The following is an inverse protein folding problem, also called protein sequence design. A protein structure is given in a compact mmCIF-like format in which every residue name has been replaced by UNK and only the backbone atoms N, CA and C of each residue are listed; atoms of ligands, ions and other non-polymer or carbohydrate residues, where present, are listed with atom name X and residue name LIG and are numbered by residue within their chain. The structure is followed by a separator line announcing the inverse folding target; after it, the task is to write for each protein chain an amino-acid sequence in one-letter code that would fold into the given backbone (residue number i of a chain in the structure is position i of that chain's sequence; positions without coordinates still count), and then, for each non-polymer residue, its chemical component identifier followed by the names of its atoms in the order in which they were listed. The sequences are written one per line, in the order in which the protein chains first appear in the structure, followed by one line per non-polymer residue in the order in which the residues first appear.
data_IF_606216004008
#
_entry.id   IF_606216004008
#
_cell.length_a   1.000
_cell.length_b   1.000
_cell.length_c   1.000
_cell.angle_alpha   90.00
_cell.angle_beta   90.00
_cell.angle_gamma   90.00
#
_symmetry.space_group_name_H-M   'P 1'
#
loop_
_entity.id
_entity.type
_entity.pdbx_description
1 polymer ?
#
# COMPACT_ATOMS: atom_id res chain seq x y z
N UNK A 1 -27.02 -25.92 -22.65
CA UNK A 1 -27.60 -24.36 -23.34
C UNK A 1 -27.33 -23.17 -21.86
N UNK A 2 -27.10 -23.64 -21.19
CA UNK A 2 -26.58 -22.84 -20.00
C UNK A 2 -25.56 -22.58 -19.11
N UNK A 3 -24.50 -23.84 -19.60
CA UNK A 3 -22.80 -23.65 -19.71
C UNK A 3 -22.00 -22.55 -19.79
N UNK A 4 -22.52 -21.46 -21.46
CA UNK A 4 -22.09 -20.68 -21.68
C UNK A 4 -22.63 -19.30 -21.47
N UNK A 5 -23.47 -19.35 -20.33
CA UNK A 5 -23.96 -18.23 -19.53
C UNK A 5 -23.22 -18.34 -18.03
N UNK A 6 -22.70 -19.17 -17.77
CA UNK A 6 -22.42 -19.23 -16.17
C UNK A 6 -20.83 -19.12 -16.44
N UNK A 7 -20.58 -19.22 -17.70
CA UNK A 7 -18.77 -19.21 -17.87
C UNK A 7 -18.68 -17.63 -18.26
N UNK A 8 -19.53 -16.77 -18.84
CA UNK A 8 -19.43 -15.83 -19.14
C UNK A 8 -19.59 -14.70 -17.90
N UNK A 9 -20.55 -15.43 -17.08
CA UNK A 9 -20.57 -15.00 -15.60
C UNK A 9 -19.45 -15.03 -14.50
N UNK A 10 -19.03 -15.79 -14.85
CA UNK A 10 -17.20 -16.50 -14.02
C UNK A 10 -16.22 -15.07 -14.34
N UNK A 11 -15.98 -15.25 -16.01
CA UNK A 11 -15.40 -14.66 -16.55
C UNK A 11 -15.41 -12.78 -16.15
N UNK A 12 -16.66 -12.61 -16.17
CA UNK A 12 -17.13 -11.00 -15.33
C UNK A 12 -16.46 -10.60 -14.38
N UNK A 13 -16.81 -11.68 -13.40
CA UNK A 13 -16.47 -12.21 -12.21
C UNK A 13 -14.93 -12.08 -11.62
N UNK A 14 -14.37 -12.47 -12.80
CA UNK A 14 -12.62 -12.24 -12.90
C UNK A 14 -12.27 -11.30 -12.99
N UNK A 15 -12.72 -10.30 -13.92
CA UNK A 15 -12.58 -8.99 -14.33
C UNK A 15 -12.25 -8.19 -13.56
N UNK A 16 -13.47 -8.14 -12.90
CA UNK A 16 -13.84 -7.05 -11.39
C UNK A 16 -12.59 -7.16 -10.72
N UNK A 17 -12.72 -8.88 -9.86
CA UNK A 17 -11.53 -9.38 -8.83
C UNK A 17 -10.24 -8.62 -9.42
N UNK A 18 -10.18 -8.43 -10.70
CA UNK A 18 -8.63 -8.10 -11.35
C UNK A 18 -8.94 -6.70 -11.07
N UNK A 19 -9.17 -6.01 -11.82
CA UNK A 19 -9.74 -4.69 -11.65
C UNK A 19 -9.78 -3.87 -10.55
N UNK A 20 -10.28 -4.66 -9.22
CA UNK A 20 -10.56 -3.84 -7.97
C UNK A 20 -9.05 -4.56 -7.08
N UNK A 21 -8.13 -5.40 -7.87
CA UNK A 21 -7.10 -5.78 -7.39
C UNK A 21 -6.10 -4.39 -7.77
N UNK A 22 -6.08 -4.20 -9.17
CA UNK A 22 -5.22 -3.19 -9.59
C UNK A 22 -5.78 -1.83 -9.16
N UNK A 23 -6.75 -1.42 -8.73
CA UNK A 23 -6.94 -0.34 -8.20
C UNK A 23 -6.65 -0.08 -6.55
N UNK A 24 -6.80 -0.95 -6.19
CA UNK A 24 -6.25 -1.12 -4.59
C UNK A 24 -4.55 -0.97 -4.67
N UNK A 25 -3.55 -1.69 -5.22
CA UNK A 25 -2.72 -1.63 -5.78
C UNK A 25 -2.01 -0.09 -5.99
N UNK A 26 -2.75 0.52 -7.52
CA UNK A 26 -2.74 1.82 -7.76
C UNK A 26 -2.85 2.85 -6.29
N UNK A 27 -4.06 3.08 -5.60
CA UNK A 27 -4.37 3.88 -4.61
C UNK A 27 -3.48 3.60 -3.40
N UNK A 28 -3.05 2.39 -2.67
CA UNK A 28 -1.81 2.41 -2.17
C UNK A 28 -0.39 2.62 -2.62
N UNK A 29 -0.33 2.80 -3.83
CA UNK A 29 1.21 3.12 -4.15
C UNK A 29 0.85 4.89 -4.27
N UNK A 30 0.16 5.09 -4.37
CA UNK A 30 -0.30 6.76 -4.77
C UNK A 30 -0.63 7.33 -3.07
N UNK A 31 -0.94 6.75 -2.14
CA UNK A 31 -1.12 6.77 -0.81
C UNK A 31 0.51 7.24 -0.48
N UNK A 32 1.41 6.08 -0.50
CA UNK A 32 2.33 5.56 0.13
C UNK A 32 3.55 7.01 -0.29
N UNK A 33 3.29 7.59 -1.89
CA UNK A 33 3.77 8.78 -2.36
C UNK A 33 3.74 10.10 -1.85
N UNK A 34 1.95 10.19 -1.10
CA UNK A 34 1.54 11.35 -0.46
C UNK A 34 2.27 11.26 0.86
N UNK A 35 2.43 10.16 1.49
CA UNK A 35 3.15 10.10 2.87
C UNK A 35 4.56 10.63 2.88
N UNK A 36 4.92 10.00 2.10
CA UNK A 36 6.52 10.56 1.78
C UNK A 36 6.79 11.62 1.21
N UNK A 37 5.70 12.58 0.76
CA UNK A 37 6.24 14.08 0.03
C UNK A 37 5.66 14.77 1.08
N UNK A 38 4.83 14.04 2.70
CA UNK A 38 4.04 15.14 3.95
C UNK A 38 5.52 14.96 4.80
N UNK A 39 6.21 14.16 4.58
CA UNK A 39 7.45 13.81 5.46
C UNK A 39 8.11 14.67 5.45
N UNK A 40 9.03 15.39 6.92
CA UNK A 40 9.79 16.30 6.59
C UNK A 40 11.05 15.64 6.12
N UNK A 41 11.92 16.47 5.72
CA UNK A 41 13.19 15.79 4.17
C UNK A 41 14.54 15.41 5.39
N UNK A 42 14.13 15.81 6.35
CA UNK A 42 15.61 15.68 7.24
C UNK A 42 15.20 14.75 8.32
N UNK A 43 13.95 14.20 8.73
CA UNK A 43 13.65 13.07 9.12
C UNK A 43 14.43 11.97 9.72
N UNK A 44 14.91 11.26 10.58
CA UNK A 44 15.21 9.76 10.78
C UNK A 44 14.81 9.22 11.66
N UNK A 45 14.58 8.02 11.66
CA UNK A 45 14.61 6.93 12.68
C UNK A 45 15.41 5.60 12.65
N UNK A 46 15.79 5.15 13.63
CA UNK A 46 16.70 3.79 14.15
C UNK A 46 15.80 2.76 14.25
N UNK A 47 15.60 1.79 13.53
CA UNK A 47 14.91 0.42 14.10
C UNK A 47 15.90 -0.39 14.78
N UNK A 48 15.20 -1.46 15.04
CA UNK A 48 15.81 -2.67 16.01
C UNK A 48 17.36 -3.12 15.67
N UNK A 49 17.24 -3.31 14.37
CA UNK A 49 18.79 -3.43 13.80
C UNK A 49 19.46 -2.75 13.64
N UNK A 50 19.17 -1.73 14.42
CA UNK A 50 19.90 -0.21 14.11
C UNK A 50 20.42 0.13 12.49
N UNK A 51 20.06 -0.40 11.47
CA UNK A 51 19.49 0.24 10.12
C UNK A 51 18.38 1.64 10.85
N UNK A 52 19.32 2.72 9.89
CA UNK A 52 18.52 3.98 9.83
C UNK A 52 17.87 4.17 8.64
N UNK A 53 16.53 5.04 9.05
CA UNK A 53 14.97 4.76 8.10
C UNK A 53 15.03 6.32 7.86
N UNK A 54 14.84 6.38 6.77
CA UNK A 54 14.74 7.64 5.97
C UNK A 54 13.38 8.16 5.13
N UNK A 55 13.25 9.14 4.77
CA UNK A 55 12.23 9.10 3.74
C UNK A 55 12.31 8.55 2.26
N UNK A 56 13.87 8.78 1.46
CA UNK A 56 14.35 8.00 0.36
C UNK A 56 13.85 6.80 0.53
N UNK A 57 13.95 5.94 1.65
CA UNK A 57 13.41 4.23 1.67
C UNK A 57 12.10 4.14 1.49
N UNK A 58 11.65 4.93 1.96
CA UNK A 58 9.96 5.37 1.28
C UNK A 58 9.69 5.01 -0.45
N UNK A 59 10.41 5.74 -0.73
CA UNK A 59 10.37 6.73 -2.24
C UNK A 59 10.95 5.60 -3.47
N UNK A 60 11.72 4.95 -2.86
CA UNK A 60 12.57 4.01 -3.47
C UNK A 60 11.88 2.82 -4.15
N UNK A 61 10.53 2.88 -4.58
CA UNK A 61 10.27 1.42 -4.90
C UNK A 61 9.68 0.55 -4.32
N UNK A 62 10.75 -0.04 -3.16
CA UNK A 62 10.99 -0.92 -2.48
C UNK A 62 9.95 -1.68 -1.68
N UNK A 63 9.03 -0.44 -1.28
CA UNK A 63 7.73 -0.98 -0.19
C UNK A 63 6.83 -0.71 -0.56
N UNK A 64 5.89 -1.35 -0.26
CA UNK A 64 3.95 -1.13 -0.38
C UNK A 64 3.08 -0.88 0.53
N UNK A 65 2.35 0.16 1.00
CA UNK A 65 1.56 0.85 1.97
C UNK A 65 0.88 -0.96 1.80
N UNK A 66 0.74 -1.57 3.27
CA UNK A 66 0.06 -2.55 3.67
C UNK A 66 -1.48 -2.16 4.50
N UNK A 67 -1.31 -1.42 5.49
CA UNK A 67 -1.80 -0.94 6.45
C UNK A 67 -1.60 0.49 6.50
N UNK A 68 -2.82 1.22 7.02
CA UNK A 68 -2.74 2.92 7.41
C UNK A 68 -3.93 3.10 8.40
N UNK A 69 -3.66 3.69 9.28
CA UNK A 69 -4.68 4.05 10.39
C UNK A 69 -3.99 4.88 11.71
N UNK A 70 -4.94 5.60 12.21
CA UNK A 70 -4.34 6.33 13.35
C UNK A 70 -4.16 5.69 14.56
N UNK A 71 -3.57 5.72 15.48
CA UNK A 71 -3.21 4.85 16.54
C UNK A 71 -2.58 5.64 17.52
N UNK A 72 -2.82 5.77 19.01
CA UNK A 72 -2.55 6.33 20.19
C UNK A 72 -1.02 6.14 20.02
N UNK A 73 0.32 6.66 20.36
CA UNK A 73 1.56 6.45 20.77
C UNK A 73 1.29 6.51 22.34
N UNK A 74 2.10 6.08 22.89
CA UNK A 74 2.59 6.54 24.42
C UNK A 74 4.13 6.07 24.46
N UNK A 75 4.66 7.26 24.43
CA UNK A 75 5.88 7.42 24.90
C UNK A 75 6.59 7.02 26.38
N UNK A 76 7.42 6.03 26.72
CA UNK A 76 8.23 5.84 27.58
C UNK A 76 8.76 7.23 27.96
N UNK A 77 8.71 8.10 28.80
CA UNK A 77 9.06 8.97 29.50
C UNK A 77 10.04 8.13 30.26
#
# INVERSE_FOLDING_TARGET
EHEGLAQALNLIKDVIVQVDAQVSLYEKESRLRDIASKMEPKSLGKIKDGRVFRKEDLSQGRRKLLYEGMVNWKAAS
#
